data_IF_362302731234
#
_entry.id   IF_362302731234
#
_cell.length_a   1.000
_cell.length_b   1.000
_cell.length_c   1.000
_cell.angle_alpha   90.00
_cell.angle_beta   90.00
_cell.angle_gamma   90.00
#
_symmetry.space_group_name_H-M   'P 1'
#
loop_
_entity.id
_entity.type
_entity.pdbx_description
1 polymer ?
#
# COMPACT_ATOMS: atom_id res chain seq x y z
N UNK A 1 0.21 4.78 9.68
CA UNK A 1 -0.73 4.31 11.59
C UNK A 1 -1.87 4.31 11.30
N UNK A 2 -2.75 5.03 10.09
CA UNK A 2 -4.21 4.80 10.09
C UNK A 2 -5.09 3.89 9.63
N UNK A 3 -3.99 3.27 8.51
CA UNK A 3 -4.08 1.90 8.02
C UNK A 3 -4.22 0.57 8.88
N UNK A 4 -3.03 0.41 10.11
CA UNK A 4 -3.43 -0.54 10.87
C UNK A 4 -4.27 -0.36 11.74
N UNK A 5 -5.28 0.63 12.40
CA UNK A 5 -5.96 0.69 13.06
C UNK A 5 -7.45 0.64 11.94
N UNK A 6 -7.46 1.01 10.93
CA UNK A 6 -8.66 0.36 10.39
C UNK A 6 -8.18 -1.21 9.74
N UNK A 7 -7.41 -1.39 9.57
CA UNK A 7 -7.23 -3.42 9.02
C UNK A 7 -7.58 -4.08 10.31
N UNK A 8 -6.83 -3.39 11.46
CA UNK A 8 -7.60 -4.24 12.91
C UNK A 8 -8.95 -4.69 12.82
N UNK A 9 -9.59 -2.99 12.89
CA UNK A 9 -11.48 -3.00 12.92
C UNK A 9 -12.25 -3.98 11.96
N UNK A 10 -11.02 -4.13 10.57
CA UNK A 10 -11.94 -4.89 9.72
C UNK A 10 -11.45 -6.47 9.84
N UNK A 11 -10.11 -6.49 10.22
CA UNK A 11 -10.20 -8.24 10.79
C UNK A 11 -10.78 -8.91 12.02
N UNK A 12 -11.19 -7.59 13.45
CA UNK A 12 -12.33 -7.52 14.44
C UNK A 12 -13.69 -7.57 14.01
N UNK A 13 -13.93 -7.31 13.07
CA UNK A 13 -15.38 -7.16 12.45
C UNK A 13 -15.19 -8.30 11.37
N UNK A 14 -14.41 -9.19 10.69
CA UNK A 14 -14.83 -10.34 10.15
C UNK A 14 -14.33 -11.59 11.10
N UNK A 15 -13.85 -11.64 12.21
CA UNK A 15 -13.54 -12.61 13.47
C UNK A 15 -15.05 -12.28 14.24
N UNK A 16 -15.64 -11.05 14.59
CA UNK A 16 -16.69 -11.22 14.94
C UNK A 16 -18.16 -12.01 14.06
N UNK A 17 -18.19 -11.53 13.13
CA UNK A 17 -19.02 -12.60 12.00
C UNK A 17 -18.96 -13.87 12.11
N UNK A 18 -17.83 -14.58 12.18
CA UNK A 18 -17.04 -16.04 11.82
C UNK A 18 -18.34 -16.46 13.38
N UNK A 19 -17.64 -15.57 14.26
CA UNK A 19 -18.16 -15.94 15.57
C UNK A 19 -19.38 -15.84 15.99
N UNK A 20 -20.03 -15.31 15.24
CA UNK A 20 -21.74 -14.80 15.73
C UNK A 20 -21.90 -14.07 17.08
N UNK A 21 -20.79 -13.60 17.15
CA UNK A 21 -20.45 -12.61 18.13
C UNK A 21 -21.16 -11.24 18.33
N UNK A 22 -22.63 -11.12 18.28
CA UNK A 22 -23.26 -9.74 17.87
C UNK A 22 -22.84 -8.21 19.10
N UNK A 23 -22.58 -8.63 19.63
CA UNK A 23 -22.42 -7.61 20.76
C UNK A 23 -20.77 -6.71 20.20
N UNK A 24 -20.07 -7.73 20.19
CA UNK A 24 -18.42 -7.06 19.43
C UNK A 24 -18.56 -6.90 18.69
N UNK A 25 -19.49 -6.97 17.29
CA UNK A 25 -19.79 -6.62 16.16
C UNK A 25 -20.14 -5.05 16.25
N UNK A 26 -21.22 -4.70 17.11
CA UNK A 26 -21.96 -3.67 16.90
C UNK A 26 -20.61 -2.59 18.03
N UNK A 27 -20.23 -2.98 18.88
CA UNK A 27 -19.10 -2.49 19.53
C UNK A 27 -18.20 -2.01 18.37
N UNK A 28 -17.23 -2.97 17.91
CA UNK A 28 -16.42 -2.55 16.71
C UNK A 28 -17.09 -1.53 15.64
N UNK A 29 -18.15 -1.27 15.38
CA UNK A 29 -19.31 -0.63 14.63
C UNK A 29 -19.05 0.61 15.35
N UNK A 30 -19.56 0.75 16.31
CA UNK A 30 -19.66 2.13 16.96
C UNK A 30 -17.93 2.93 17.14
N UNK A 31 -17.08 1.96 17.11
CA UNK A 31 -15.89 2.27 17.17
C UNK A 31 -14.96 2.53 15.95
N UNK A 32 -15.20 2.35 15.16
CA UNK A 32 -15.26 2.03 13.53
C UNK A 32 -15.47 4.05 12.82
N UNK A 33 -17.32 4.25 13.53
CA UNK A 33 -17.53 5.01 13.02
C UNK A 33 -17.00 6.72 13.69
N UNK A 34 -16.75 6.08 15.16
CA UNK A 34 -15.89 7.42 16.06
C UNK A 34 -14.56 7.38 15.43
N UNK A 35 -13.62 6.22 15.37
CA UNK A 35 -12.58 6.81 14.34
C UNK A 35 -12.59 7.33 13.08
N UNK A 36 -13.83 7.06 12.11
CA UNK A 36 -13.45 7.89 11.09
C UNK A 36 -14.07 9.47 10.96
N UNK A 37 -14.49 9.40 12.66
CA UNK A 37 -14.99 11.08 12.75
C UNK A 37 -13.74 11.66 12.80
N UNK A 38 -13.02 10.90 13.48
CA UNK A 38 -11.71 11.74 14.35
C UNK A 38 -11.14 11.83 13.01
N UNK A 39 -10.69 11.28 12.56
CA UNK A 39 -10.05 11.18 11.34
C UNK A 39 -10.13 11.72 10.39
N UNK A 40 -11.35 12.58 9.92
CA UNK A 40 -12.05 13.35 8.91
C UNK A 40 -11.38 14.86 9.28
N UNK A 41 -11.87 14.70 10.73
CA UNK A 41 -11.44 16.28 11.57
C UNK A 41 -10.22 16.60 11.82
N UNK A 42 -9.30 15.33 11.84
CA UNK A 42 -7.60 15.62 11.80
C UNK A 42 -7.27 15.75 9.92
N UNK A 43 -7.64 15.33 9.36
CA UNK A 43 -7.40 15.65 8.29
C UNK A 43 -7.87 16.54 7.33
N UNK A 44 -9.06 17.08 7.72
CA UNK A 44 -9.53 18.49 7.54
C UNK A 44 -8.74 19.83 6.66
N UNK A 45 -8.07 20.09 8.24
CA UNK A 45 -6.91 21.02 7.92
C UNK A 45 -6.16 20.98 7.11
N UNK A 46 -5.93 20.05 6.85
CA UNK A 46 -4.48 19.46 5.91
C UNK A 46 -4.68 18.62 4.27
N UNK A 47 -6.26 19.37 3.94
CA UNK A 47 -6.72 18.81 2.75
C UNK A 47 -6.12 19.32 1.46
N UNK A 48 -5.66 20.17 1.75
CA UNK A 48 -5.11 20.87 0.78
C UNK A 48 -3.38 20.43 0.62
N UNK A 49 -2.68 19.92 1.41
CA UNK A 49 -1.44 19.49 1.05
C UNK A 49 -1.77 18.08 0.95
N UNK A 50 -2.55 17.67 1.32
CA UNK A 50 -3.29 15.78 1.37
C UNK A 50 -3.76 15.74 -0.10
N UNK A 51 -3.89 16.38 -0.89
CA UNK A 51 -4.34 16.63 -2.71
C UNK A 51 -3.91 15.82 -3.52
N UNK A 52 -4.21 14.45 -3.70
CA UNK A 52 -3.35 13.23 -4.85
C UNK A 52 -2.70 12.71 -3.96
N UNK A 53 -2.52 12.76 -2.34
CA UNK A 53 -1.90 11.52 -1.56
C UNK A 53 -3.16 10.91 -0.40
N UNK A 54 -3.92 11.03 -0.77
CA UNK A 54 -4.98 10.81 -0.24
C UNK A 54 -4.90 9.33 0.45
N UNK A 55 -5.10 8.47 1.75
CA UNK A 55 -4.81 7.12 1.80
C UNK A 55 -6.30 6.58 1.60
N UNK A 56 -5.90 5.06 0.78
CA UNK A 56 -6.32 4.26 0.51
C UNK A 56 -7.71 3.97 1.70
N UNK A 57 -9.00 3.52 1.45
CA UNK A 57 -10.03 3.05 1.99
C UNK A 57 -9.22 1.61 2.68
N UNK A 58 -9.19 0.87 3.84
CA UNK A 58 -9.27 -0.49 3.71
C UNK A 58 -9.31 -1.47 2.93
N UNK A 59 -10.68 -1.50 2.55
CA UNK A 59 -10.93 -2.41 1.94
C UNK A 59 -10.20 -2.72 0.44
N UNK A 60 -10.70 -1.21 0.14
CA UNK A 60 -9.74 -1.01 -1.46
C UNK A 60 -8.71 -1.58 -1.18
N UNK A 61 -7.56 -1.55 -0.24
CA UNK A 61 -6.75 -2.24 0.30
C UNK A 61 -6.71 -3.36 -0.13
N UNK A 62 -7.45 -4.57 0.83
CA UNK A 62 -7.59 -5.62 1.18
C UNK A 62 -7.94 -6.59 -0.35
N UNK A 63 -8.91 -5.57 -0.66
CA UNK A 63 -9.44 -6.50 -2.18
C UNK A 63 -8.26 -6.77 -3.31
N UNK A 64 -7.90 -5.37 -3.32
CA UNK A 64 -6.61 -5.76 -3.93
C UNK A 64 -5.10 -6.51 -3.55
N UNK A 65 -4.81 -6.53 -2.05
CA UNK A 65 -4.18 -7.47 -2.14
C UNK A 65 -4.54 -8.84 -2.27
N UNK A 66 -5.56 -9.39 -2.35
CA UNK A 66 -5.99 -10.76 -2.48
C UNK A 66 -6.07 -11.43 -3.61
N UNK A 67 -5.50 -10.22 -5.00
CA UNK A 67 -5.16 -10.88 -6.04
C UNK A 67 -4.04 -11.73 -5.94
N UNK A 68 -2.91 -11.46 -4.87
CA UNK A 68 -1.94 -12.57 -4.63
C UNK A 68 -1.66 -12.65 -3.20
N UNK A 69 -2.33 -12.37 -1.91
CA UNK A 69 -1.94 -13.05 -0.96
C UNK A 69 -3.48 -12.98 -0.37
N UNK A 70 -3.75 -14.17 0.27
CA UNK A 70 -5.16 -14.52 0.80
C UNK A 70 -5.10 -13.48 1.70
N UNK A 71 -6.43 -13.13 2.42
CA UNK A 71 -6.94 -12.69 3.68
C UNK A 71 -6.57 -13.22 4.77
N UNK A 72 -6.32 -14.07 4.63
CA UNK A 72 -6.29 -15.06 5.87
C UNK A 72 -5.22 -15.19 6.55
N UNK A 73 -3.93 -15.10 5.77
CA UNK A 73 -2.53 -14.99 6.18
C UNK A 73 -2.33 -13.94 7.04
N UNK A 74 -3.17 -12.86 7.29
CA UNK A 74 -3.05 -11.82 8.16
C UNK A 74 -2.05 -10.89 8.15
N UNK A 75 -1.73 -9.97 9.15
CA UNK A 75 -0.59 -9.13 9.42
C UNK A 75 -0.17 -7.78 8.04
N UNK A 76 0.43 -7.66 7.66
CA UNK A 76 0.71 -6.04 6.58
C UNK A 76 1.16 -6.29 5.78
N UNK A 77 1.49 -7.76 4.99
CA UNK A 77 2.31 -8.08 4.31
C UNK A 77 0.85 -8.15 3.32
N UNK A 78 -0.29 -8.17 3.21
CA UNK A 78 -1.57 -8.09 2.26
C UNK A 78 -1.62 -6.82 2.11
N UNK A 79 -1.63 -5.36 3.36
CA UNK A 79 -1.48 -4.13 3.54
C UNK A 79 -0.34 -3.67 2.22
N UNK A 80 0.76 -3.90 2.30
CA UNK A 80 1.89 -3.73 1.35
C UNK A 80 1.69 -3.99 -0.08
N UNK A 81 1.37 -5.27 -0.23
CA UNK A 81 0.72 -6.01 -1.49
C UNK A 81 -0.43 -4.60 -2.08
N UNK A 82 -1.31 -4.57 -1.35
CA UNK A 82 -2.87 -3.64 -1.97
C UNK A 82 -2.00 -2.66 -2.18
N UNK A 83 -1.07 -1.66 -1.11
CA UNK A 83 -0.82 -0.67 -1.62
C UNK A 83 -0.45 -0.47 -2.71
N UNK A 84 1.02 -1.18 -2.87
CA UNK A 84 1.16 -1.23 -4.55
C UNK A 84 0.58 -1.40 -5.45
N UNK A 85 -0.04 -2.04 -5.25
CA UNK A 85 -1.22 -2.33 -6.47
C UNK A 85 -2.11 -0.87 -6.96
N UNK A 86 -2.96 -0.49 -5.29
CA UNK A 86 -3.19 0.80 -5.55
C UNK A 86 -2.29 1.89 -6.22
N UNK A 87 -0.82 1.85 -5.75
CA UNK A 87 -0.31 3.08 -6.49
C UNK A 87 -0.04 2.86 -7.88
N UNK A 88 -0.07 1.57 -8.25
CA UNK A 88 0.05 1.44 -9.92
C UNK A 88 -1.63 1.83 -10.61
N UNK A 89 -2.80 1.48 -9.85
CA UNK A 89 -4.01 2.21 -10.26
C UNK A 89 -3.85 3.63 -10.38
N UNK A 90 -3.48 4.07 -9.51
CA UNK A 90 -3.43 5.87 -8.88
C UNK A 90 -2.43 6.07 -9.88
N UNK A 91 -1.78 5.47 -11.16
CA UNK A 91 -0.81 6.64 -11.58
C UNK A 91 0.55 7.03 -11.14
N UNK A 92 1.14 6.09 -9.90
CA UNK A 92 2.04 6.53 -9.47
C UNK A 92 3.55 6.17 -10.66
N UNK A 93 4.74 6.92 -10.41
CA UNK A 93 5.61 6.47 -11.07
C UNK A 93 6.55 5.24 -10.69
N UNK A 94 6.25 5.02 -9.20
CA UNK A 94 7.15 3.43 -8.37
C UNK A 94 6.60 3.90 -7.37
N UNK A 95 7.15 2.45 -6.46
CA UNK A 95 6.79 1.99 -5.12
C UNK A 95 8.13 1.50 -4.97
N UNK A 96 8.91 2.18 -3.66
CA UNK A 96 9.47 1.23 -2.48
C UNK A 96 8.99 1.14 -1.21
N UNK A 97 9.18 -0.42 -1.30
CA UNK A 97 9.36 -1.20 -0.25
C UNK A 97 10.22 -1.29 0.76
N UNK A 98 10.56 -0.93 2.14
CA UNK A 98 11.13 -0.57 2.87
C UNK A 98 10.87 -1.09 4.35
N UNK A 99 11.76 -2.24 4.56
CA UNK A 99 11.49 -3.18 5.45
C UNK A 99 13.01 -3.32 6.92
N UNK A 100 12.84 -3.53 8.06
CA UNK A 100 13.45 -4.39 8.81
C UNK A 100 13.72 -5.41 8.18
N UNK A 101 15.44 -5.82 8.46
CA UNK A 101 16.17 -6.93 8.61
C UNK A 101 14.97 -7.98 9.43
N UNK A 102 15.33 -9.73 8.45
CA UNK A 102 14.04 -10.46 8.98
C UNK A 102 12.70 -10.20 9.34
N UNK A 103 12.11 -9.17 8.82
CA UNK A 103 10.74 -8.62 8.82
C UNK A 103 9.71 -10.27 8.04
N UNK A 104 9.48 -11.01 8.94
CA UNK A 104 8.72 -11.77 8.08
C UNK A 104 7.42 -10.99 7.02
N UNK A 105 6.43 -10.52 7.51
CA UNK A 105 5.67 -9.62 6.75
C UNK A 105 6.34 -9.00 5.40
N UNK A 106 7.31 -8.61 5.75
CA UNK A 106 8.35 -7.96 4.38
C UNK A 106 8.76 -9.04 3.76
N UNK A 107 9.94 -10.17 4.23
CA UNK A 107 10.04 -11.29 3.13
C UNK A 107 8.85 -11.77 2.51
N UNK A 108 7.65 -11.55 2.67
CA UNK A 108 6.95 -12.72 2.00
C UNK A 108 6.46 -11.58 0.45
N UNK A 109 6.21 -10.04 0.88
CA UNK A 109 5.79 -9.09 0.14
C UNK A 109 6.89 -9.01 -1.04
N UNK A 110 8.37 -9.07 -0.49
CA UNK A 110 9.69 -9.16 -1.68
C UNK A 110 9.61 -10.33 -2.46
N UNK A 111 9.17 -11.94 -1.68
CA UNK A 111 9.31 -12.91 -2.68
C UNK A 111 7.71 -12.61 -3.68
N UNK A 112 6.88 -12.17 -3.25
CA UNK A 112 5.23 -11.84 -4.20
C UNK A 112 5.67 -10.75 -5.37
N UNK A 113 6.51 -9.31 -5.01
CA UNK A 113 7.18 -8.52 -5.93
C UNK A 113 7.41 -9.34 -7.08
N UNK A 114 8.35 -10.36 -7.40
CA UNK A 114 8.57 -10.91 -8.21
C UNK A 114 7.80 -11.42 -9.13
N UNK A 115 6.32 -11.77 -8.66
CA UNK A 115 5.10 -11.96 -9.42
C UNK A 115 4.83 -10.51 -9.96
N UNK A 116 4.32 -9.50 -8.40
CA UNK A 116 4.14 -8.16 -9.11
C UNK A 116 4.72 -7.63 -10.80
N UNK A 117 6.18 -7.88 -10.61
CA UNK A 117 7.24 -7.03 -11.66
C UNK A 117 7.07 -8.04 -12.70
N UNK A 118 6.40 -8.76 -12.60
CA UNK A 118 5.62 -9.80 -14.38
C UNK A 118 4.48 -9.26 -14.84
N UNK A 119 3.68 -9.06 -14.05
CA UNK A 119 2.34 -8.52 -14.02
C UNK A 119 2.09 -6.93 -14.96
N UNK A 120 3.46 -6.40 -14.27
CA UNK A 120 3.56 -4.76 -14.32
C UNK A 120 5.22 -4.22 -14.67
N UNK A 121 5.68 -4.97 -15.96
CA UNK A 121 7.18 -4.89 -16.12
C UNK A 121 7.36 -4.15 -16.37
N UNK A 122 6.70 -2.62 -16.86
CA UNK A 122 6.98 -1.31 -16.84
C UNK A 122 7.31 -0.84 -15.44
N UNK A 123 6.50 -0.99 -14.44
CA UNK A 123 6.54 -0.28 -13.31
C UNK A 123 7.21 -0.29 -12.34
N UNK A 124 8.97 0.90 -11.92
CA UNK A 124 9.41 1.09 -11.03
C UNK A 124 9.29 0.57 -9.88
N UNK A 125 10.01 -0.56 -8.82
CA UNK A 125 9.70 -0.99 -7.67
C UNK A 125 10.99 -1.44 -7.12
N UNK A 126 11.05 -1.21 -6.17
CA UNK A 126 12.17 -1.02 -5.03
C UNK A 126 11.79 -2.04 -3.49
N UNK A 127 12.41 -2.85 -3.52
CA UNK A 127 12.51 -3.39 -2.26
C UNK A 127 13.76 -3.46 -1.34
N UNK A 128 14.12 -2.85 -0.55
CA UNK A 128 15.14 -2.87 0.63
C UNK A 128 15.13 -3.39 1.91
N UNK A 129 15.75 -4.12 2.84
CA UNK A 129 15.82 -3.98 4.04
C UNK A 129 16.61 -3.10 4.63
N UNK A 130 16.45 -3.20 5.99
CA UNK A 130 17.87 -2.43 6.78
C UNK A 130 17.99 -2.79 8.30
N UNK A 131 19.26 -3.05 8.63
CA UNK A 131 19.62 -3.90 9.89
C UNK A 131 20.36 -3.18 10.70
N UNK A 132 20.61 -2.14 10.08
CA UNK A 132 21.39 -0.92 11.39
C UNK A 132 22.68 -0.88 10.47
N UNK A 133 23.23 -1.97 9.75
CA UNK A 133 24.55 -1.37 8.98
C UNK A 133 24.56 -0.86 7.57
N UNK A 134 25.50 0.24 7.50
CA UNK A 134 25.54 1.01 6.27
C UNK A 134 26.13 0.23 5.32
N UNK A 135 25.09 -0.74 4.34
CA UNK A 135 25.45 -1.04 2.88
C UNK A 135 26.02 -0.12 2.28
N UNK A 136 26.87 -0.41 1.38
CA UNK A 136 27.83 1.17 0.26
C UNK A 136 26.68 0.73 -1.02
N UNK A 137 26.15 -0.47 -0.89
CA UNK A 137 25.04 -0.67 -2.36
C UNK A 137 23.87 -0.12 -2.08
N UNK A 138 23.39 0.38 -1.35
CA UNK A 138 22.10 0.76 -1.13
C UNK A 138 22.12 2.17 -2.14
N UNK A 139 23.36 3.51 -1.91
CA UNK A 139 23.05 4.29 -2.74
C UNK A 139 22.82 3.92 -4.13
N UNK A 140 23.58 3.34 -4.66
CA UNK A 140 23.52 2.72 -6.16
C UNK A 140 21.88 2.39 -6.55
N UNK A 141 21.79 1.21 -5.91
CA UNK A 141 19.96 0.86 -5.60
C UNK A 141 19.42 2.02 -6.34
N UNK A 142 19.19 2.97 -4.93
CA UNK A 142 18.38 3.93 -5.05
C UNK A 142 18.46 4.99 -6.12
N UNK A 143 19.87 5.05 -6.48
CA UNK A 143 20.23 5.69 -7.67
C UNK A 143 19.91 5.09 -9.27
N UNK A 144 19.87 3.66 -9.44
CA UNK A 144 19.24 3.24 -10.18
C UNK A 144 17.86 3.36 -10.49
N UNK A 145 17.09 3.17 -9.21
CA UNK A 145 15.68 3.29 -9.16
C UNK A 145 15.18 4.91 -9.44
N UNK A 146 15.66 5.47 -9.05
CA UNK A 146 15.59 6.66 -9.50
C UNK A 146 15.52 7.33 -11.01
N UNK A 147 16.35 6.64 -11.32
CA UNK A 147 16.18 6.57 -13.11
C UNK A 147 15.62 6.10 -13.49
N UNK A 148 15.01 5.00 -13.27
CA UNK A 148 13.88 4.10 -13.80
C UNK A 148 12.49 4.46 -13.14
N UNK A 149 12.38 5.41 -12.20
CA UNK A 149 11.44 6.02 -12.10
C UNK A 149 10.88 7.55 -12.82
N UNK A 150 12.10 7.66 -13.21
CA UNK A 150 12.26 9.08 -14.12
C UNK A 150 11.85 8.77 -15.54
N UNK A 151 12.49 7.83 -16.12
CA UNK A 151 12.22 7.54 -17.47
C UNK A 151 10.84 6.49 -17.95
N UNK A 152 10.38 5.84 -16.34
CA UNK A 152 8.49 5.69 -16.83
C UNK A 152 8.03 6.77 -16.77
N UNK A 153 8.61 7.84 -15.87
CA UNK A 153 7.59 8.92 -15.85
C UNK A 153 7.29 9.66 -17.29
N UNK A 154 8.56 9.77 -17.79
CA UNK A 154 8.86 10.22 -19.14
C UNK A 154 7.89 9.78 -20.20
N UNK A 155 8.07 8.82 -19.88
CA UNK A 155 7.36 7.95 -21.44
C UNK A 155 6.08 7.91 -21.18
N UNK A 156 5.88 7.89 -19.91
CA UNK A 156 3.70 8.08 -19.82
C UNK A 156 3.53 9.22 -20.15
N UNK A 157 4.69 10.83 -19.65
CA UNK A 157 3.91 11.74 -20.61
C UNK A 157 3.84 11.58 -21.82
N UNK A 158 4.38 10.98 -22.68
CA UNK A 158 4.81 10.93 -24.26
C UNK A 158 3.43 10.72 -24.46
N UNK A 159 2.85 9.33 -23.87
CA UNK A 159 1.56 8.46 -24.50
C UNK A 159 1.00 9.09 -23.81
N UNK A 160 0.22 10.16 -23.11
CA UNK A 160 -0.90 11.31 -22.52
C UNK A 160 -0.54 12.38 -23.34
N UNK A 161 0.30 13.04 -24.27
CA UNK A 161 0.32 13.87 -25.10
C UNK A 161 -0.13 13.56 -26.74
N UNK A 162 -0.11 12.16 -26.81
CA UNK A 162 -0.32 12.07 -28.11
C UNK A 162 -2.14 10.77 -28.36
N UNK A 163 -2.30 10.48 -26.75
CA UNK A 163 -3.56 10.53 -27.06
C UNK A 163 -4.87 11.91 -26.75
N UNK A 164 -4.45 12.99 -26.69
CA UNK A 164 -5.65 14.42 -26.95
C UNK A 164 -5.89 14.45 -28.34
N UNK A 165 -7.20 14.27 -28.49
CA UNK A 165 -7.96 14.12 -30.01
C UNK A 165 -7.26 16.13 -30.04
N UNK A 166 -6.47 16.37 -31.41
CA UNK A 166 -6.19 17.49 -32.16
C UNK A 166 -7.56 18.76 -32.49
#
# INVERSE_FOLDING_TARGET
>A
MREWFMYTNETHRETSLRERNFKDFIKNRLRNLFQELIEKRLESPFKSLLCGFEEPEIEEILELGEEYLPRSIRGEAILTIGKTLHSIKRNRDGVVNLMPFTCMPGNITWAISTQIEKDYPNFPMLSLSYDGSYQANYLNKIRTFVSQVRDYHQSRKQVKVESLPK
#
